data_IF_268878317592
#
_entry.id   IF_268878317592
#
_cell.length_a   1.000
_cell.length_b   1.000
_cell.length_c   1.000
_cell.angle_alpha   90.00
_cell.angle_beta   90.00
_cell.angle_gamma   90.00
#
_symmetry.space_group_name_H-M   'P 1'
#
loop_
_entity.id
_entity.type
_entity.pdbx_description
1 polymer ?
#
# COMPACT_ATOMS: atom_id res chain seq x y z
N UNK A 1 2.26 5.18 -22.06
CA UNK A 1 2.16 3.97 -21.01
C UNK A 1 0.23 3.01 -21.55
N UNK A 2 0.32 1.81 -21.58
CA UNK A 2 -0.84 1.02 -22.20
C UNK A 2 -1.65 0.92 -21.26
N UNK A 3 -1.49 0.16 -20.17
CA UNK A 3 -2.09 0.19 -19.14
C UNK A 3 -3.64 0.39 -18.73
N UNK A 4 -4.10 1.60 -18.93
CA UNK A 4 -5.30 1.84 -19.15
C UNK A 4 -6.07 2.45 -20.43
N UNK A 5 -5.14 2.22 -21.83
CA UNK A 5 -5.40 1.82 -22.55
C UNK A 5 -7.06 0.60 -22.84
N UNK A 6 -7.86 1.02 -23.62
CA UNK A 6 -9.06 -0.17 -23.88
C UNK A 6 -8.54 -1.23 -25.08
N UNK A 7 -7.33 -0.36 -25.65
CA UNK A 7 -6.84 -1.80 -26.25
C UNK A 7 -6.13 -2.74 -25.21
N UNK A 8 -5.26 -2.15 -24.73
CA UNK A 8 -4.82 -3.08 -23.33
C UNK A 8 -5.80 -4.54 -22.97
N UNK A 9 -6.53 -4.44 -22.86
CA UNK A 9 -7.39 -5.24 -22.45
C UNK A 9 -7.28 -6.53 -23.34
N UNK A 10 -6.59 -6.29 -24.50
CA UNK A 10 -6.51 -7.93 -25.48
C UNK A 10 -5.46 -8.02 -25.13
N UNK A 11 -4.62 -7.51 -24.76
CA UNK A 11 -2.90 -7.63 -24.63
C UNK A 11 -2.73 -9.20 -23.50
N UNK A 12 -1.82 -10.22 -23.76
CA UNK A 12 -1.55 -11.11 -23.21
C UNK A 12 -1.48 -10.60 -21.40
N UNK A 13 -1.96 -11.19 -20.42
CA UNK A 13 -1.84 -9.99 -18.60
C UNK A 13 -0.42 -10.19 -18.54
N UNK A 14 -0.04 -8.93 -17.99
CA UNK A 14 1.26 -9.31 -17.03
C UNK A 14 1.39 -9.82 -15.89
N UNK A 15 1.55 -10.76 -16.19
CA UNK A 15 1.14 -11.46 -14.33
C UNK A 15 2.15 -11.58 -13.64
N UNK A 16 3.29 -10.53 -13.67
CA UNK A 16 4.30 -10.07 -12.82
C UNK A 16 4.52 -8.85 -12.22
N UNK A 17 2.73 -7.58 -12.69
CA UNK A 17 2.74 -6.33 -12.44
C UNK A 17 2.58 -6.45 -11.11
N UNK A 18 2.89 -5.53 -9.98
CA UNK A 18 2.68 -5.17 -8.54
C UNK A 18 2.70 -3.60 -8.89
N UNK A 19 1.21 -2.81 -8.81
CA UNK A 19 0.97 -1.38 -8.45
C UNK A 19 1.05 -1.09 -7.14
N UNK A 20 1.85 0.04 -7.09
CA UNK A 20 2.28 0.50 -5.45
C UNK A 20 1.42 2.12 -5.65
N UNK A 21 0.25 2.31 -5.29
CA UNK A 21 0.20 3.90 -5.17
C UNK A 21 0.18 4.48 -3.65
N UNK A 22 0.72 6.23 -4.05
CA UNK A 22 1.12 6.79 -3.08
C UNK A 22 2.16 6.18 -1.88
N UNK A 23 3.02 6.51 -2.51
CA UNK A 23 4.32 6.21 -2.13
C UNK A 23 4.54 6.54 -0.93
N UNK A 24 4.62 7.75 0.17
CA UNK A 24 4.76 8.16 1.40
C UNK A 24 3.82 9.42 1.48
N UNK A 25 2.67 9.10 1.93
CA UNK A 25 1.09 9.46 2.58
C UNK A 25 1.93 10.28 3.65
N UNK A 26 1.72 11.24 4.21
CA UNK A 26 2.15 12.82 5.15
C UNK A 26 1.67 12.01 6.19
N UNK A 27 1.44 12.71 7.32
CA UNK A 27 0.46 12.69 8.57
C UNK A 27 -0.62 13.51 7.87
N UNK A 28 -1.61 12.71 7.57
CA UNK A 28 -2.80 12.88 7.08
C UNK A 28 -3.64 11.25 7.92
N UNK A 29 -5.08 12.06 7.42
CA UNK A 29 -5.91 10.72 8.21
C UNK A 29 -5.90 9.31 6.98
N UNK A 30 -5.60 8.56 7.63
CA UNK A 30 -6.14 7.24 6.94
C UNK A 30 -7.61 7.20 6.28
N UNK A 31 -8.17 7.21 7.59
CA UNK A 31 -10.19 6.96 6.69
C UNK A 31 -10.62 8.34 6.15
N UNK A 32 -10.14 9.36 6.20
CA UNK A 32 -11.09 10.41 5.65
C UNK A 32 -9.89 10.82 4.62
N UNK A 33 -8.58 10.51 4.28
CA UNK A 33 -7.73 11.04 3.29
C UNK A 33 -6.96 10.19 2.52
N UNK A 34 -6.68 9.05 3.16
CA UNK A 34 -5.92 8.07 2.14
C UNK A 34 -7.01 6.95 1.57
N UNK A 35 -7.66 6.82 2.38
CA UNK A 35 -8.14 5.18 1.86
C UNK A 35 -9.78 5.78 0.68
N UNK A 36 -9.63 7.02 0.98
CA UNK A 36 -10.99 6.92 -0.09
C UNK A 36 -10.15 7.44 -1.89
N UNK A 37 -9.04 8.05 -1.54
CA UNK A 37 -8.21 8.12 -2.73
C UNK A 37 -7.86 7.49 -2.88
N UNK A 38 -7.35 6.26 -1.90
CA UNK A 38 -7.32 4.72 -2.66
C UNK A 38 -8.06 3.95 -3.76
N UNK A 39 -8.86 3.82 -2.65
CA UNK A 39 -10.84 2.99 -3.21
C UNK A 39 -10.70 3.66 -4.92
N UNK A 40 -10.60 5.01 -4.79
CA UNK A 40 -10.78 5.33 -6.44
C UNK A 40 -9.61 4.97 -7.34
N UNK A 41 -8.48 4.90 -7.09
CA UNK A 41 -7.39 4.25 -7.98
C UNK A 41 -7.80 2.99 -7.78
N UNK A 42 -7.69 2.44 -6.81
CA UNK A 42 -7.83 0.43 -7.01
C UNK A 42 -9.11 0.39 -8.27
N UNK A 43 -10.19 1.09 -7.74
CA UNK A 43 -11.32 0.78 -8.77
C UNK A 43 -11.17 1.45 -10.43
N UNK A 44 -10.35 2.38 -10.63
CA UNK A 44 -9.85 2.09 -12.07
C UNK A 44 -8.92 1.01 -12.18
N UNK A 45 -7.87 0.94 -11.27
CA UNK A 45 -6.75 -0.27 -11.69
C UNK A 45 -7.60 -1.47 -11.93
N UNK A 46 -8.73 -1.97 -11.41
CA UNK A 46 -9.59 -3.09 -11.15
C UNK A 46 -10.08 -3.44 -12.59
N UNK A 47 -10.77 -2.23 -12.95
CA UNK A 47 -11.81 -2.22 -14.26
C UNK A 47 -10.57 -3.07 -15.13
N UNK A 48 -9.32 -2.70 -15.50
CA UNK A 48 -8.53 -2.88 -16.08
C UNK A 48 -7.80 -4.18 -16.05
N UNK A 49 -7.13 -4.35 -14.74
CA UNK A 49 -6.62 -5.22 -14.33
C UNK A 49 -7.22 -6.15 -12.97
N UNK A 50 -8.21 -7.42 -12.99
CA UNK A 50 -8.45 -7.81 -11.77
C UNK A 50 -7.93 -8.27 -11.06
N UNK A 51 -6.46 -8.59 -10.92
CA UNK A 51 -5.61 -10.17 -10.00
C UNK A 51 -4.48 -9.28 -9.37
N UNK A 52 -3.75 -8.70 -9.95
CA UNK A 52 -2.33 -8.12 -9.40
C UNK A 52 -2.47 -7.60 -8.26
N UNK A 53 -1.08 -7.44 -7.62
CA UNK A 53 -1.53 -7.09 -6.65
C UNK A 53 -1.09 -5.50 -6.58
N UNK A 54 -2.29 -4.68 -5.31
CA UNK A 54 -1.90 -3.31 -5.45
C UNK A 54 -1.55 -3.11 -3.71
N UNK A 55 -0.54 -2.39 -3.73
CA UNK A 55 -0.20 -1.81 -2.52
C UNK A 55 -0.21 -0.25 -2.22
N UNK A 56 -0.39 -0.41 -1.08
CA UNK A 56 -1.53 0.87 -0.52
C UNK A 56 -0.11 1.49 0.35
N UNK A 57 -0.39 3.34 0.27
CA UNK A 57 1.11 3.68 1.06
C UNK A 57 -0.02 3.94 2.67
N UNK A 58 0.90 4.31 3.30
CA UNK A 58 0.10 4.41 4.91
C UNK A 58 0.36 5.66 5.40
N UNK A 59 -0.21 6.54 5.97
CA UNK A 59 0.16 7.52 6.56
C UNK A 59 1.39 7.16 7.20
N UNK A 60 2.32 8.58 7.68
CA UNK A 60 3.95 9.04 8.49
C UNK A 60 4.49 8.19 7.55
N UNK A 61 4.76 8.55 5.92
CA UNK A 61 5.69 8.25 5.32
C UNK A 61 5.65 6.55 5.53
N UNK A 62 4.65 5.99 5.35
CA UNK A 62 4.88 4.62 5.17
C UNK A 62 4.67 3.99 6.46
N UNK A 63 4.29 4.60 7.59
CA UNK A 63 4.46 4.02 9.26
C UNK A 63 3.20 3.59 9.74
N UNK A 64 2.05 4.20 9.62
CA UNK A 64 0.83 4.05 10.43
C UNK A 64 -0.03 2.81 9.64
N UNK A 65 0.83 1.77 9.54
CA UNK A 65 0.03 0.56 9.45
C UNK A 65 -0.55 -0.18 10.19
N UNK A 66 -0.64 0.10 11.60
CA UNK A 66 -1.34 0.14 12.87
C UNK A 66 -3.00 0.43 12.85
N UNK A 67 -2.72 2.18 12.01
CA UNK A 67 -4.11 3.08 12.16
C UNK A 67 -4.77 2.79 10.70
N UNK A 68 -3.80 1.53 9.19
CA UNK A 68 -4.38 1.18 8.51
C UNK A 68 -5.49 -0.14 8.84
N UNK A 69 -4.71 -0.98 10.03
CA UNK A 69 -5.42 -2.40 9.91
C UNK A 69 -6.62 -2.05 10.81
N UNK A 70 -6.88 -0.94 11.64
CA UNK A 70 -8.09 -0.88 12.11
C UNK A 70 -9.30 0.00 11.14
N UNK A 71 -9.13 0.03 10.02
CA UNK A 71 -9.77 0.36 8.68
C UNK A 71 -9.74 -0.02 7.17
N UNK A 72 -9.52 -1.34 7.54
CA UNK A 72 -8.14 -1.78 5.93
C UNK A 72 -9.36 -1.75 4.60
N UNK A 73 -9.30 -1.76 3.68
CA UNK A 73 -9.48 -1.69 2.76
C UNK A 73 -10.34 -2.95 2.40
N UNK A 74 -11.63 -3.51 2.36
CA UNK A 74 -12.46 -4.66 2.43
C UNK A 74 -13.60 -4.92 1.02
N UNK A 75 -13.32 -4.26 0.23
CA UNK A 75 -14.06 -3.27 -0.91
C UNK A 75 -13.50 -4.78 -2.01
N UNK A 76 -11.97 -4.90 -2.38
CA UNK A 76 -11.58 -5.41 -3.16
C UNK A 76 -10.44 -6.33 -2.32
N UNK A 77 -9.95 -7.26 -3.14
CA UNK A 77 -9.05 -8.22 -3.00
C UNK A 77 -7.50 -7.93 -3.61
N UNK A 78 -6.76 -8.51 -3.29
CA UNK A 78 -5.23 -8.69 -3.27
C UNK A 78 -4.57 -7.65 -3.28
N UNK A 79 -5.04 -6.95 -2.24
CA UNK A 79 -4.37 -5.51 -1.58
C UNK A 79 -3.54 -5.52 -0.14
N UNK A 80 -2.09 -4.66 -0.30
CA UNK A 80 -1.26 -4.89 0.42
C UNK A 80 -1.11 -3.48 0.93
N UNK A 81 -0.14 -3.02 1.97
CA UNK A 81 -0.34 -2.36 2.78
C UNK A 81 1.34 -2.11 2.53
N UNK A 82 1.95 -0.57 2.32
CA UNK A 82 3.57 -0.37 2.50
C UNK A 82 3.54 -0.11 4.10
N UNK A 83 4.92 -0.33 4.31
CA UNK A 83 5.51 -0.21 5.61
C UNK A 83 7.14 0.07 4.90
N UNK A 84 7.61 1.09 5.29
CA UNK A 84 8.51 1.72 5.12
C UNK A 84 9.91 1.89 6.20
N UNK A 85 11.39 1.33 6.54
CA UNK A 85 12.05 2.04 7.60
C UNK A 85 13.43 1.74 7.36
N UNK A 86 13.77 2.85 8.12
CA UNK A 86 15.07 2.69 8.12
C UNK A 86 15.42 2.49 9.88
N UNK A 87 16.52 1.51 9.83
CA UNK A 87 16.70 0.81 10.71
C UNK A 87 17.50 1.78 12.46
N UNK A 88 18.48 3.05 11.56
CA UNK A 88 18.67 4.19 12.46
C UNK A 88 17.81 4.79 13.16
N UNK A 89 16.67 5.67 13.04
CA UNK A 89 15.51 5.91 13.31
C UNK A 89 13.99 5.21 13.63
N UNK A 90 13.61 3.73 13.13
CA UNK A 90 12.82 2.98 12.85
C UNK A 90 13.04 1.18 13.85
N UNK A 91 12.97 2.14 15.07
CA UNK A 91 13.30 0.47 16.19
C UNK A 91 12.43 -0.59 16.63
N UNK A 92 11.86 -0.50 17.58
CA UNK A 92 11.23 -1.51 18.13
C UNK A 92 9.72 -0.65 18.48
N UNK A 93 9.56 0.52 18.11
CA UNK A 93 7.99 1.23 18.18
C UNK A 93 7.50 0.60 17.06
N UNK A 94 8.20 0.48 15.28
CA UNK A 94 7.75 0.78 14.49
C UNK A 94 7.37 -0.84 14.35
N UNK A 95 8.19 -1.85 15.01
CA UNK A 95 7.93 -3.18 15.11
C UNK A 95 6.74 -3.50 15.84
N UNK A 96 6.28 -3.23 16.83
CA UNK A 96 5.39 -3.09 17.29
C UNK A 96 4.13 -2.57 16.13
N UNK A 97 3.89 -1.81 15.91
CA UNK A 97 2.82 -1.11 14.66
C UNK A 97 2.72 -2.33 13.94
N UNK A 98 3.87 -3.02 13.46
CA UNK A 98 4.09 -4.04 12.29
C UNK A 98 2.92 -5.24 12.74
N UNK A 99 3.23 -5.52 13.92
CA UNK A 99 3.13 -6.52 14.67
C UNK A 99 1.49 -6.30 15.20
N UNK A 100 1.12 -5.51 15.31
CA UNK A 100 -0.42 -5.27 15.55
C UNK A 100 -1.43 -5.20 14.53
N UNK A 101 -0.55 -4.91 13.32
CA UNK A 101 -1.53 -4.82 12.40
C UNK A 101 -1.04 -5.96 11.22
N UNK A 102 -0.15 -7.14 11.43
CA UNK A 102 -0.55 -8.38 11.17
C UNK A 102 -1.48 -9.12 11.97
N UNK A 103 -1.32 -9.13 13.47
CA UNK A 103 -2.30 -9.41 14.24
C UNK A 103 -3.75 -9.13 14.18
N UNK A 104 -3.75 -8.03 13.53
CA UNK A 104 -5.36 -7.71 12.71
C UNK A 104 -5.43 -7.85 11.45
N UNK A 105 -4.72 -8.97 10.90
CA UNK A 105 -4.80 -9.66 9.57
C UNK A 105 -4.77 -8.77 8.62
N UNK A 106 -4.11 -7.87 8.30
CA UNK A 106 -3.66 -6.95 7.05
C UNK A 106 -2.82 -7.66 6.27
N UNK A 107 -2.07 -7.64 5.21
CA UNK A 107 -0.99 -8.14 4.61
C UNK A 107 0.18 -6.89 4.53
N UNK A 108 1.32 -6.90 4.87
CA UNK A 108 2.53 -5.78 4.88
C UNK A 108 3.39 -5.96 3.46
N UNK A 109 3.81 -4.90 3.02
CA UNK A 109 4.55 -5.22 1.78
C UNK A 109 5.66 -4.51 1.98
N UNK A 110 6.75 -4.54 2.12
CA UNK A 110 8.16 -3.30 2.64
C UNK A 110 8.28 -3.47 1.40
N UNK A 111 8.21 -2.05 1.17
CA UNK A 111 8.55 -1.79 -0.45
C UNK A 111 9.98 -0.43 -0.30
N UNK A 112 10.47 0.05 0.90
CA UNK A 112 11.47 1.08 0.77
C UNK A 112 12.07 0.33 1.88
N UNK A 113 13.19 0.45 2.67
CA UNK A 113 14.06 0.09 3.50
C UNK A 113 15.69 0.80 3.40
N UNK A 114 16.59 1.03 4.62
CA UNK A 114 17.94 0.96 4.76
C UNK A 114 18.12 0.90 5.95
N UNK A 115 19.67 0.11 5.78
CA UNK A 115 20.45 0.32 6.64
C UNK A 115 20.91 1.17 7.87
N UNK A 116 21.30 3.03 6.98
CA UNK A 116 21.50 3.91 7.63
C UNK A 116 20.17 4.60 7.67
N UNK A 117 20.02 5.60 8.58
CA UNK A 117 19.44 6.88 7.96
C UNK A 117 19.41 7.34 6.92
N UNK A 118 18.53 8.32 6.81
CA UNK A 118 18.44 9.44 5.66
C UNK A 118 18.85 10.82 6.39
N UNK A 119 19.31 11.30 5.74
CA UNK A 119 19.96 12.83 6.11
C UNK A 119 18.60 14.15 6.31
#
# INVERSE_FOLDING_TARGET
MRFFDKDSQHLPFFENIIYEIYNEPLDVSWSEVVKPYALEVIQTIRSIDPDNLIIVGSPECSQRVDLVSEDPITTFDNIAYTLHFYTVHHQEWLRERATSAINNGIPLFVTEWGSIGYS
#
